data_IF_083849437513
#
_entry.id   IF_083849437513
#
_cell.length_a   1.000
_cell.length_b   1.000
_cell.length_c   1.000
_cell.angle_alpha   90.00
_cell.angle_beta   90.00
_cell.angle_gamma   90.00
#
_symmetry.space_group_name_H-M   'P 1'
#
loop_
_entity.id
_entity.type
_entity.pdbx_description
1 polymer ?
#
# COMPACT_ATOMS: atom_id res chain seq x y z
N UNK A 1 23.97 20.78 4.43
CA UNK A 1 24.90 19.29 3.55
C UNK A 1 23.31 19.04 3.82
N UNK A 2 22.74 18.27 2.35
CA UNK A 2 21.91 17.75 1.73
C UNK A 2 21.84 16.32 1.82
N UNK A 3 21.27 15.69 2.15
CA UNK A 3 21.49 14.09 2.20
C UNK A 3 20.49 13.31 1.51
N UNK A 4 20.84 12.45 0.65
CA UNK A 4 19.62 11.76 -0.56
C UNK A 4 20.26 10.70 -0.28
N UNK A 5 18.76 9.97 -0.75
CA UNK A 5 19.00 8.21 -0.91
C UNK A 5 18.78 8.04 -2.20
N UNK A 6 19.27 6.77 -2.54
CA UNK A 6 19.24 6.39 -4.10
C UNK A 6 18.36 4.93 -3.85
N UNK A 7 17.48 4.83 -4.84
CA UNK A 7 16.49 3.77 -5.21
C UNK A 7 16.87 2.37 -6.42
N UNK A 8 16.50 1.33 -6.10
CA UNK A 8 16.01 0.18 -7.17
C UNK A 8 15.00 -0.31 -6.87
N UNK A 9 13.17 0.17 -7.70
CA UNK A 9 12.30 -0.71 -7.48
C UNK A 9 12.02 -1.89 -8.35
N UNK A 10 11.45 -2.85 -7.80
CA UNK A 10 10.58 -4.09 -8.99
C UNK A 10 9.37 -4.11 -8.24
N UNK A 11 8.37 -3.97 -9.00
CA UNK A 11 7.55 -4.18 -8.65
C UNK A 11 6.18 -5.06 -9.89
N UNK A 12 4.87 -5.46 -9.46
CA UNK A 12 4.02 -6.00 -9.39
C UNK A 12 2.71 -5.45 -9.41
N UNK A 13 1.98 -4.41 -9.84
CA UNK A 13 0.95 -4.13 -9.25
C UNK A 13 -0.13 -3.93 -10.05
N UNK A 14 -1.42 -4.18 -10.04
CA UNK A 14 -2.42 -3.99 -11.22
C UNK A 14 -2.99 -2.74 -10.80
N UNK A 15 -2.37 -2.12 -12.00
CA UNK A 15 -2.83 -0.91 -12.44
C UNK A 15 -3.44 0.58 -11.67
N UNK A 16 -3.11 1.81 -12.58
CA UNK A 16 -2.35 3.16 -12.38
C UNK A 16 -3.91 3.97 -12.89
N UNK A 17 -4.44 4.47 -11.84
CA UNK A 17 -4.61 6.32 -12.45
C UNK A 17 -4.42 6.87 -11.07
N UNK A 18 -3.08 7.47 -11.85
CA UNK A 18 -2.30 8.55 -11.03
C UNK A 18 -2.96 9.91 -10.64
N UNK A 19 -2.66 10.95 -9.71
CA UNK A 19 -2.71 11.96 -9.67
C UNK A 19 -1.34 12.60 -10.50
N UNK A 20 -0.40 11.91 -10.62
CA UNK A 20 0.50 11.73 -11.04
C UNK A 20 0.84 10.85 -12.76
N UNK A 21 1.03 11.45 -13.61
CA UNK A 21 1.09 10.14 -14.60
C UNK A 21 2.84 9.80 -14.33
N UNK A 22 2.32 8.40 -14.35
CA UNK A 22 3.65 7.63 -14.89
C UNK A 22 4.34 7.00 -16.14
N UNK A 23 4.85 6.97 -16.91
CA UNK A 23 5.19 6.77 -17.99
C UNK A 23 6.21 5.32 -18.04
N UNK A 24 5.58 4.51 -19.05
CA UNK A 24 6.63 3.46 -19.57
C UNK A 24 7.47 4.22 -20.17
N UNK A 25 8.64 3.49 -20.14
CA UNK A 25 10.09 4.05 -20.79
C UNK A 25 10.93 2.57 -21.12
N UNK A 26 11.03 2.32 -21.86
CA UNK A 26 12.11 0.95 -22.32
C UNK A 26 13.35 1.21 -21.97
N UNK A 27 13.82 0.04 -21.15
CA UNK A 27 15.68 0.22 -20.97
C UNK A 27 16.32 0.40 -21.61
N UNK A 28 16.64 1.26 -22.03
CA UNK A 28 17.91 1.74 -23.47
C UNK A 28 18.82 1.44 -22.21
N UNK A 29 20.31 0.74 -22.85
CA UNK A 29 21.41 1.36 -21.84
C UNK A 29 22.52 2.40 -22.35
N UNK A 30 22.79 2.78 -21.62
CA UNK A 30 23.82 4.43 -22.03
C UNK A 30 25.13 3.58 -22.62
N UNK A 31 25.13 4.07 -23.84
CA UNK A 31 26.44 3.80 -24.95
C UNK A 31 26.88 4.72 -24.94
N UNK A 32 27.13 6.01 -24.24
CA UNK A 32 27.44 7.24 -24.31
C UNK A 32 29.05 7.06 -23.51
N UNK A 33 30.07 7.10 -24.00
CA UNK A 33 31.51 6.96 -23.11
C UNK A 33 31.59 8.45 -23.22
N UNK A 34 31.06 9.34 -22.02
CA UNK A 34 30.96 10.83 -21.78
C UNK A 34 32.59 10.96 -20.86
N UNK A 35 33.70 11.09 -21.95
CA UNK A 35 34.92 11.82 -21.15
C UNK A 35 34.09 12.44 -20.07
N UNK A 36 34.07 12.62 -18.35
CA UNK A 36 34.09 13.70 -18.01
C UNK A 36 34.69 13.73 -16.58
N UNK A 37 35.01 14.41 -16.02
CA UNK A 37 35.73 14.53 -14.96
C UNK A 37 34.44 14.63 -13.91
N UNK A 38 35.02 13.32 -13.05
CA UNK A 38 33.90 12.95 -11.76
C UNK A 38 34.48 13.14 -10.89
N UNK A 39 33.87 13.51 -9.64
CA UNK A 39 34.19 13.57 -8.45
C UNK A 39 33.22 12.40 -7.53
N UNK A 40 33.69 10.64 -7.33
CA UNK A 40 32.73 10.19 -6.83
C UNK A 40 32.51 10.65 -5.41
N UNK A 41 31.23 10.75 -5.39
CA UNK A 41 30.54 11.21 -3.85
C UNK A 41 30.44 9.96 -2.89
N UNK A 42 30.24 8.93 -3.59
CA UNK A 42 29.39 7.70 -2.66
C UNK A 42 29.95 6.39 -4.09
N UNK A 43 30.14 5.31 -3.81
CA UNK A 43 30.31 4.69 -4.27
C UNK A 43 29.87 3.16 -4.08
N UNK A 44 29.48 1.90 -4.37
CA UNK A 44 29.10 0.58 -3.35
C UNK A 44 29.14 -0.58 -4.95
N UNK A 45 30.22 -1.39 -4.10
CA UNK A 45 30.46 -2.40 -5.15
C UNK A 45 30.32 -3.53 -4.65
N UNK A 46 29.21 -3.54 -3.36
CA UNK A 46 28.53 -4.56 -2.25
C UNK A 46 29.64 -6.07 -1.83
N UNK A 47 30.65 -5.81 -1.85
CA UNK A 47 32.10 -6.51 -1.77
C UNK A 47 32.08 -6.67 -0.35
N UNK A 48 31.87 -5.44 -0.06
CA UNK A 48 32.23 -5.31 1.43
C UNK A 48 30.84 -5.40 2.83
N UNK A 49 29.84 -6.25 2.14
CA UNK A 49 28.27 -6.09 2.34
C UNK A 49 27.65 -5.57 1.75
N UNK A 50 26.60 -5.16 2.16
CA UNK A 50 25.64 -4.07 2.35
C UNK A 50 24.98 -3.02 3.41
N UNK A 51 26.64 -2.47 4.19
CA UNK A 51 26.65 -1.57 5.13
C UNK A 51 25.79 -0.62 4.69
N UNK A 52 24.83 -0.64 5.47
CA UNK A 52 23.58 1.11 5.60
C UNK A 52 22.51 0.89 4.46
N UNK A 53 22.68 -0.33 3.79
CA UNK A 53 21.53 -0.31 3.01
C UNK A 53 20.70 -1.44 3.81
N UNK A 54 19.15 -1.24 3.10
CA UNK A 54 18.05 -1.38 3.92
C UNK A 54 17.39 -2.03 2.36
N UNK A 55 16.30 -3.05 2.59
CA UNK A 55 15.41 -3.32 1.97
C UNK A 55 14.28 -3.99 3.30
N UNK A 56 12.92 -4.18 1.73
CA UNK A 56 11.36 -4.34 2.56
C UNK A 56 10.71 -5.19 1.44
N UNK A 57 9.69 -5.41 1.47
CA UNK A 57 8.22 -5.58 1.05
C UNK A 57 7.42 -4.51 0.87
N UNK A 58 7.61 -4.00 0.37
CA UNK A 58 6.31 -2.25 0.63
C UNK A 58 5.03 -2.99 0.25
N UNK A 59 4.78 -3.94 -0.42
CA UNK A 59 3.32 -5.04 -0.31
C UNK A 59 2.61 -4.43 1.31
N UNK A 60 3.73 -5.17 2.42
CA UNK A 60 3.31 -5.22 3.37
C UNK A 60 3.13 -4.02 4.46
N UNK A 61 1.47 -4.04 4.66
CA UNK A 61 0.72 -2.59 5.40
C UNK A 61 1.86 -2.56 6.23
N UNK A 62 2.15 -1.09 6.54
CA UNK A 62 2.89 -1.17 7.77
C UNK A 62 2.52 -0.85 9.56
N UNK A 63 0.58 -0.58 8.88
CA UNK A 63 -0.46 -0.67 9.95
C UNK A 63 -1.24 -1.87 9.79
N UNK A 64 -2.11 -1.79 10.64
CA UNK A 64 -3.12 -2.72 10.76
C UNK A 64 -4.29 -1.87 12.05
N UNK A 65 -5.72 -2.70 12.32
CA UNK A 65 -6.57 -2.63 13.29
C UNK A 65 -5.90 -2.65 14.96
N UNK A 66 -5.61 -1.71 15.54
CA UNK A 66 -5.68 -1.52 16.91
C UNK A 66 -6.38 -0.64 17.93
N UNK A 67 -5.95 -0.70 19.65
CA UNK A 67 -6.85 0.00 20.10
C UNK A 67 -6.48 1.25 20.17
N UNK A 68 -7.08 2.53 19.86
CA UNK A 68 -6.90 3.97 20.09
C UNK A 68 -7.31 4.94 21.13
N UNK A 69 -7.24 5.30 21.90
CA UNK A 69 -7.64 6.27 22.90
C UNK A 69 -8.51 7.23 22.07
N UNK A 70 -9.32 6.98 21.86
CA UNK A 70 -10.44 8.51 21.06
C UNK A 70 -10.53 9.20 22.60
N UNK A 71 -10.47 8.91 23.51
CA UNK A 71 -11.23 10.06 24.85
C UNK A 71 -12.53 10.53 24.36
N UNK A 72 -13.12 11.53 25.48
CA UNK A 72 -14.58 12.30 25.68
C UNK A 72 -15.56 10.85 26.02
N UNK A 73 -16.34 11.29 25.54
CA UNK A 73 -17.34 10.53 25.84
C UNK A 73 -17.20 8.57 25.23
N UNK A 74 -16.43 8.53 23.87
CA UNK A 74 -16.63 7.39 23.61
C UNK A 74 -15.61 6.18 23.59
N UNK A 75 -13.87 6.77 24.77
CA UNK A 75 -13.01 6.07 25.17
C UNK A 75 -12.21 6.07 24.09
N UNK A 76 -12.11 4.58 24.51
CA UNK A 76 -11.29 3.49 23.27
C UNK A 76 -12.21 3.22 22.65
N UNK A 77 -11.41 2.82 20.89
CA UNK A 77 -12.39 2.65 20.41
C UNK A 77 -11.24 1.40 19.38
N UNK A 78 -11.34 0.78 18.54
CA UNK A 78 -10.83 -0.12 17.85
C UNK A 78 -10.73 1.04 16.00
N UNK A 79 -9.37 1.49 15.81
CA UNK A 79 -8.99 2.39 14.37
C UNK A 79 -8.41 1.38 13.66
N UNK A 80 -8.32 1.64 12.74
CA UNK A 80 -7.51 0.88 11.46
C UNK A 80 -6.10 1.75 11.06
N UNK A 81 -6.11 2.85 11.67
CA UNK A 81 -5.14 3.85 11.12
C UNK A 81 -3.56 3.66 11.45
N UNK A 82 -2.46 4.39 11.56
CA UNK A 82 -1.30 4.56 11.75
C UNK A 82 -1.03 5.74 12.63
N UNK A 83 -0.68 5.55 13.34
CA UNK A 83 -0.08 7.10 14.38
C UNK A 83 0.75 7.58 13.44
N UNK A 84 2.04 6.78 13.24
CA UNK A 84 2.95 7.50 12.74
C UNK A 84 2.52 8.26 11.33
N UNK A 85 1.70 8.59 11.04
CA UNK A 85 1.00 9.81 9.63
C UNK A 85 0.65 11.02 10.60
N UNK A 86 0.94 10.60 12.02
CA UNK A 86 0.05 12.26 12.56
C UNK A 86 1.01 13.33 12.78
N UNK A 87 0.51 14.16 11.84
CA UNK A 87 0.63 15.99 11.96
C UNK A 87 -0.07 16.81 12.04
N UNK A 88 0.93 17.89 13.08
CA UNK A 88 0.20 18.94 13.76
C UNK A 88 -1.01 18.44 14.86
N UNK A 89 -2.13 18.60 14.38
CA UNK A 89 -3.22 18.19 15.33
C UNK A 89 -3.94 16.76 14.32
N UNK A 90 -3.59 16.39 13.47
CA UNK A 90 -3.67 15.17 12.86
C UNK A 90 -3.48 14.53 13.85
N UNK A 91 -4.33 12.84 14.00
CA UNK A 91 -4.13 11.71 14.50
C UNK A 91 -2.90 10.84 13.65
N UNK A 92 -2.70 10.92 12.28
CA UNK A 92 -2.76 10.19 11.72
C UNK A 92 -3.86 9.24 10.51
N UNK A 93 -3.26 8.18 9.79
CA UNK A 93 -4.40 7.67 9.19
C UNK A 93 -3.49 6.94 8.23
N UNK A 94 -3.61 6.76 6.93
CA UNK A 94 -3.76 5.97 6.14
C UNK A 94 -3.27 5.58 5.09
N UNK A 95 -2.68 4.60 4.23
CA UNK A 95 -1.92 4.70 2.85
C UNK A 95 -2.38 4.74 2.01
N UNK A 96 -1.90 4.46 0.70
CA UNK A 96 -2.16 4.46 -0.48
C UNK A 96 -2.30 2.73 -0.70
N UNK A 97 -3.32 2.04 -1.74
CA UNK A 97 -3.09 0.64 -1.73
C UNK A 97 -3.34 -0.52 -0.39
N UNK A 98 -3.97 0.02 0.66
CA UNK A 98 -4.36 -0.79 1.58
C UNK A 98 -5.84 -0.95 1.54
N UNK A 99 -5.68 -2.54 2.46
CA UNK A 99 -7.01 -3.33 2.22
C UNK A 99 -6.88 -4.05 4.00
N UNK A 100 -7.52 -3.63 4.88
CA UNK A 100 -7.41 -3.60 6.60
C UNK A 100 -8.71 -3.96 6.72
N UNK A 101 -8.81 -5.53 7.29
CA UNK A 101 -9.82 -5.98 7.80
C UNK A 101 -10.07 -6.29 9.25
N UNK A 102 -10.98 -6.10 9.79
CA UNK A 102 -11.15 -6.53 11.31
C UNK A 102 -12.37 -7.28 11.22
N UNK A 103 -12.39 -8.97 12.04
CA UNK A 103 -13.28 -9.66 12.35
C UNK A 103 -13.72 -10.24 13.87
N UNK A 104 -14.91 -10.20 13.60
CA UNK A 104 -15.68 -10.93 14.74
C UNK A 104 -15.31 -12.11 15.23
N UNK A 105 -15.64 -12.67 16.20
CA UNK A 105 -15.86 -13.96 16.33
C UNK A 105 -17.19 -14.64 15.75
N UNK A 106 -17.01 -16.22 15.47
CA UNK A 106 -17.96 -16.52 15.37
C UNK A 106 -19.61 -16.81 16.60
N UNK A 107 -20.39 -16.26 15.82
CA UNK A 107 -21.82 -16.27 16.88
C UNK A 107 -22.64 -16.72 16.04
N UNK A 108 -23.91 -17.41 16.74
CA UNK A 108 -24.91 -18.38 16.53
C UNK A 108 -26.05 -17.68 17.04
N UNK A 109 -27.03 -16.76 15.61
CA UNK A 109 -27.74 -16.08 15.76
C UNK A 109 -29.07 -16.65 16.11
N UNK A 110 -30.08 -16.39 17.80
CA UNK A 110 -30.64 -17.22 17.81
C UNK A 110 -32.09 -16.65 17.92
N UNK A 111 -32.14 -15.14 17.54
CA UNK A 111 -33.20 -14.18 18.00
C UNK A 111 -34.09 -13.91 16.42
N UNK A 112 -35.06 -13.75 16.03
CA UNK A 112 -35.90 -13.75 14.88
C UNK A 112 -35.78 -12.03 14.53
N UNK A 113 -35.00 -11.22 15.50
CA UNK A 113 -34.65 -9.84 15.16
C UNK A 113 -33.87 -9.36 15.71
N UNK A 114 -32.65 -10.28 15.20
CA UNK A 114 -30.94 -10.28 15.08
C UNK A 114 -30.77 -8.87 14.65
N UNK A 115 -29.62 -8.50 15.18
CA UNK A 115 -29.14 -6.96 14.22
C UNK A 115 -27.57 -6.90 14.40
N UNK A 116 -27.20 -6.51 14.42
CA UNK A 116 -25.71 -5.98 14.06
C UNK A 116 -25.82 -4.46 14.81
N UNK A 117 -25.37 -3.96 15.79
CA UNK A 117 -25.01 -2.94 16.01
C UNK A 117 -24.02 -1.94 16.47
N UNK A 118 -23.19 -1.06 16.10
CA UNK A 118 -22.07 -0.50 16.22
C UNK A 118 -22.40 0.93 16.67
N UNK A 119 -21.26 1.79 16.65
CA UNK A 119 -20.81 3.21 16.18
C UNK A 119 -19.83 3.07 15.21
N UNK A 120 -19.81 4.32 14.49
CA UNK A 120 -18.48 4.17 13.63
C UNK A 120 -18.48 6.02 13.15
N UNK A 121 -16.99 5.72 13.26
CA UNK A 121 -16.66 7.17 12.57
C UNK A 121 -15.35 7.22 11.27
N UNK A 122 -15.56 7.79 10.25
CA UNK A 122 -14.61 7.21 9.37
C UNK A 122 -14.23 8.93 8.43
N UNK A 123 -13.01 9.28 7.78
CA UNK A 123 -12.83 9.86 6.93
C UNK A 123 -11.61 9.33 6.47
N UNK A 124 -12.23 8.99 4.73
CA UNK A 124 -11.55 8.42 3.69
C UNK A 124 -11.72 9.30 2.73
N UNK A 125 -11.00 9.00 1.29
CA UNK A 125 -11.36 9.17 0.20
C UNK A 125 -12.70 9.48 -0.49
N UNK A 126 -13.62 11.41 -0.52
CA UNK A 126 -14.74 11.08 -1.12
C UNK A 126 -15.05 10.77 -2.27
N UNK A 127 -15.98 9.74 -2.59
CA UNK A 127 -16.79 9.52 -3.58
C UNK A 127 -17.19 10.68 -4.91
N UNK A 128 -17.20 11.64 -4.87
CA UNK A 128 -17.11 12.10 -5.86
C UNK A 128 -15.74 12.65 -7.06
N UNK A 129 -16.56 12.09 -8.24
CA UNK A 129 -15.25 12.29 -9.61
C UNK A 129 -15.03 11.33 -9.69
N UNK A 130 -15.24 10.04 -9.38
CA UNK A 130 -15.07 8.58 -9.54
C UNK A 130 -15.75 8.28 -11.11
N UNK A 131 -15.30 7.87 -12.09
CA UNK A 131 -16.04 7.25 -13.16
C UNK A 131 -16.32 6.12 -13.53
N UNK A 132 -16.57 5.79 -14.18
CA UNK A 132 -17.84 4.70 -14.65
C UNK A 132 -16.69 3.47 -14.70
N UNK A 133 -17.28 2.64 -14.33
CA UNK A 133 -17.95 1.52 -13.67
C UNK A 133 -18.47 2.59 -12.55
N UNK A 134 -17.08 2.98 -11.80
CA UNK A 134 -16.83 2.92 -10.34
C UNK A 134 -17.52 4.22 -10.28
N UNK A 135 -17.90 4.75 -8.86
CA UNK A 135 -19.00 5.43 -8.14
C UNK A 135 -18.25 6.02 -6.69
N UNK A 136 -16.98 5.11 -6.20
CA UNK A 136 -16.64 5.62 -5.43
C UNK A 136 -15.04 5.64 -5.32
N UNK A 137 -14.17 6.14 -4.63
CA UNK A 137 -13.03 5.76 -4.63
C UNK A 137 -12.22 5.05 -3.36
N UNK A 138 -11.76 5.02 -2.05
CA UNK A 138 -11.60 4.62 -0.83
C UNK A 138 -12.89 4.42 -0.41
N UNK A 139 -13.00 3.45 0.49
CA UNK A 139 -14.14 2.80 0.83
C UNK A 139 -14.25 1.48 2.31
N UNK A 140 -14.94 1.81 2.69
CA UNK A 140 -15.04 1.27 4.25
C UNK A 140 -16.76 0.19 4.10
N UNK A 141 -16.96 -0.73 4.11
CA UNK A 141 -17.86 -1.43 3.96
C UNK A 141 -18.07 -2.52 5.47
N UNK A 142 -19.61 -3.22 5.81
CA UNK A 142 -19.88 -4.11 6.73
C UNK A 142 -19.99 -5.67 5.76
N UNK A 143 -19.07 -6.66 6.23
CA UNK A 143 -19.71 -7.60 5.75
C UNK A 143 -19.65 -9.13 6.77
N UNK A 144 -20.43 -9.90 5.97
CA UNK A 144 -21.00 -11.27 6.57
C UNK A 144 -19.94 -12.74 6.40
N UNK A 145 -20.00 -13.73 6.78
CA UNK A 145 -19.72 -14.61 6.83
C UNK A 145 -20.13 -15.88 7.39
N UNK A 146 -20.99 -17.07 6.69
CA UNK A 146 -21.71 -18.01 7.20
C UNK A 146 -20.56 -19.60 7.57
N UNK A 147 -19.38 -19.04 6.63
CA UNK A 147 -18.70 -20.76 6.59
C UNK A 147 -16.99 -19.93 7.46
N UNK A 148 -16.78 -19.72 8.53
CA UNK A 148 -16.11 -19.42 9.31
C UNK A 148 -14.98 -18.33 9.26
N UNK A 149 -15.41 -17.83 7.86
CA UNK A 149 -14.66 -16.63 7.51
C UNK A 149 -14.04 -17.18 6.13
N UNK A 150 -14.26 -18.33 5.77
CA UNK A 150 -13.70 -18.84 4.43
C UNK A 150 -14.32 -17.93 3.29
N UNK A 151 -15.26 -17.18 3.36
CA UNK A 151 -15.80 -15.97 2.25
C UNK A 151 -16.71 -14.97 3.03
N UNK A 152 -16.42 -13.97 2.11
CA UNK A 152 -17.55 -12.40 3.11
C UNK A 152 -18.17 -12.14 1.71
N UNK A 153 -19.44 -11.65 2.14
CA UNK A 153 -20.03 -11.01 1.46
C UNK A 153 -20.77 -9.94 1.99
N UNK A 154 -20.19 -8.51 1.07
CA UNK A 154 -20.95 -7.35 1.97
C UNK A 154 -22.52 -7.08 2.19
N UNK A 155 -22.83 -6.41 3.40
CA UNK A 155 -24.40 -6.82 3.66
C UNK A 155 -24.78 -4.86 3.68
N UNK A 156 -25.81 -4.31 3.52
CA UNK A 156 -26.22 -3.07 3.55
C UNK A 156 -26.81 -3.24 5.20
N UNK A 157 -26.97 -1.99 5.59
CA UNK A 157 -27.69 -1.40 7.07
C UNK A 157 -28.03 0.11 6.90
N UNK A 158 -28.07 0.30 7.97
CA UNK A 158 -28.52 2.27 8.07
C UNK A 158 -27.26 3.02 8.93
N UNK A 159 -26.40 3.66 8.52
CA UNK A 159 -27.09 4.71 7.28
C UNK A 159 -26.20 3.55 6.25
N UNK A 160 -27.37 4.03 4.85
CA UNK A 160 -26.51 3.51 3.79
C UNK A 160 -25.25 3.92 3.53
N UNK A 161 -24.55 3.00 2.17
CA UNK A 161 -23.48 3.44 1.81
C UNK A 161 -23.51 4.65 1.03
N UNK A 162 -22.42 5.13 0.57
CA UNK A 162 -22.18 6.35 0.09
C UNK A 162 -21.60 6.19 -1.42
N UNK A 163 -21.41 4.60 -1.90
CA UNK A 163 -20.92 4.41 -3.42
C UNK A 163 -21.68 2.79 -3.21
N UNK A 164 -22.18 2.43 -4.27
CA UNK A 164 -22.32 1.06 -4.96
C UNK A 164 -21.14 0.12 -5.64
N UNK A 165 -20.16 0.75 -6.21
CA UNK A 165 -19.24 0.24 -6.62
C UNK A 165 -17.72 1.02 -6.39
N UNK A 166 -17.25 0.83 -5.35
CA UNK A 166 -15.96 1.68 -4.75
C UNK A 166 -14.72 1.07 -5.88
N UNK A 167 -14.00 1.65 -6.40
CA UNK A 167 -12.31 1.52 -6.98
C UNK A 167 -11.69 0.69 -6.50
N UNK A 168 -11.27 1.14 -5.32
CA UNK A 168 -10.43 0.47 -4.16
C UNK A 168 -10.72 -1.20 -3.99
N UNK A 169 -11.69 -1.48 -3.79
CA UNK A 169 -12.58 -2.70 -3.57
C UNK A 169 -12.73 -3.34 -5.05
N UNK A 170 -13.03 -2.74 -5.64
CA UNK A 170 -13.05 -3.41 -7.05
C UNK A 170 -12.13 -3.47 -7.94
N UNK A 171 -11.20 -2.26 -8.67
CA UNK A 171 -10.44 -2.27 -9.62
C UNK A 171 -8.82 -3.01 -8.78
N UNK A 172 -8.49 -1.96 -8.17
CA UNK A 172 -7.34 -1.83 -6.89
C UNK A 172 -7.33 -3.12 -6.25
N UNK A 173 -8.05 -4.02 -5.52
CA UNK A 173 -8.10 -5.12 -5.02
C UNK A 173 -8.88 -6.17 -5.67
N UNK A 174 -9.07 -6.17 -7.49
CA UNK A 174 -9.85 -7.41 -7.91
C UNK A 174 -11.06 -8.08 -7.61
N UNK A 175 -12.01 -6.88 -6.63
CA UNK A 175 -13.33 -7.90 -6.49
C UNK A 175 -14.31 -7.76 -7.00
N UNK A 176 -13.77 -6.67 -8.55
CA UNK A 176 -14.94 -6.42 -9.24
C UNK A 176 -15.68 -5.58 -9.08
N UNK A 177 -16.54 -5.11 -9.99
CA UNK A 177 -17.86 -4.32 -9.84
C UNK A 177 -18.75 -4.53 -8.85
N UNK A 178 -19.33 -3.64 -8.43
CA UNK A 178 -20.68 -4.03 -7.17
C UNK A 178 -20.42 -3.89 -5.75
N UNK A 179 -19.06 -3.52 -5.37
CA UNK A 179 -18.56 -3.75 -3.71
C UNK A 179 -19.03 -2.08 -3.39
N UNK A 180 -20.10 -2.32 -2.76
CA UNK A 180 -20.64 -1.15 -1.76
C UNK A 180 -19.93 -0.78 -0.92
N UNK A 181 -19.50 0.67 -0.28
CA UNK A 181 -19.45 1.14 1.11
C UNK A 181 -19.37 2.64 1.29
N UNK A 182 -18.91 2.97 2.65
CA UNK A 182 -18.84 4.68 2.74
C UNK A 182 -17.41 5.08 2.69
N UNK A 183 -17.78 6.23 1.84
CA UNK A 183 -16.60 7.34 1.52
C UNK A 183 -16.39 8.64 2.36
N UNK A 184 -16.07 9.26 2.11
CA UNK A 184 -15.88 10.71 2.56
C UNK A 184 -16.00 11.33 4.05
N UNK A 185 -16.26 11.77 4.50
CA UNK A 185 -16.03 12.10 6.15
C UNK A 185 -17.49 12.24 6.59
N UNK A 186 -17.58 10.91 7.52
CA UNK A 186 -18.91 10.58 8.54
C UNK A 186 -18.65 11.32 10.12
N UNK A 187 -18.76 11.93 11.26
CA UNK A 187 -18.68 11.97 12.40
C UNK A 187 -19.56 10.70 12.93
N UNK A 188 -19.24 10.72 14.47
CA UNK A 188 -20.22 9.50 15.01
C UNK A 188 -21.17 8.85 14.98
N UNK A 189 -21.54 7.83 14.12
CA UNK A 189 -22.79 7.95 13.68
C UNK A 189 -23.12 6.23 14.37
N UNK A 190 -24.24 5.58 14.54
CA UNK A 190 -24.80 4.88 15.18
C UNK A 190 -25.22 3.95 13.60
N UNK A 191 -24.63 2.67 13.63
CA UNK A 191 -25.02 1.80 12.56
C UNK A 191 -25.76 0.82 12.90
N UNK A 192 -26.37 0.29 11.81
CA UNK A 192 -27.53 -1.11 12.28
C UNK A 192 -27.79 -1.53 11.00
N UNK A 193 -27.62 -3.14 11.04
CA UNK A 193 -27.85 -4.11 9.83
C UNK A 193 -28.59 -5.27 10.31
N UNK A 194 -29.50 -5.22 10.02
CA UNK A 194 -30.56 -7.05 9.90
C UNK A 194 -29.92 -7.67 9.47
N UNK A 195 -29.72 -8.85 10.61
CA UNK A 195 -29.36 -9.92 11.01
C UNK A 195 -30.21 -11.24 10.80
N UNK A 196 -31.81 -10.93 10.51
CA UNK A 196 -32.80 -11.70 10.91
C UNK A 196 -33.19 -12.88 9.60
N UNK A 197 -32.48 -12.72 8.44
CA UNK A 197 -31.77 -13.79 7.47
C UNK A 197 -30.71 -15.14 7.65
N UNK A 198 -29.97 -14.55 8.86
CA UNK A 198 -28.89 -15.84 9.25
C UNK A 198 -29.32 -15.92 10.86
N UNK A 199 -30.45 -16.19 10.83
CA UNK A 199 -31.42 -16.93 12.13
C UNK A 199 -30.75 -18.40 12.05
N UNK A 200 -30.45 -18.91 13.15
CA UNK A 200 -29.96 -20.49 12.96
C UNK A 200 -28.25 -20.29 12.66
N UNK A 201 -28.11 -19.91 12.20
CA UNK A 201 -26.66 -19.56 11.37
C UNK A 201 -25.17 -19.36 11.91
N UNK A 202 -24.25 -19.58 12.31
CA UNK A 202 -23.34 -19.44 13.12
C UNK A 202 -22.58 -18.20 12.26
N UNK A 203 -22.33 -17.07 12.58
CA UNK A 203 -21.74 -15.69 11.68
C UNK A 203 -20.54 -15.19 12.20
N UNK A 204 -19.83 -14.63 11.32
CA UNK A 204 -19.11 -13.56 11.59
C UNK A 204 -19.02 -12.00 10.70
N UNK A 205 -18.50 -10.76 11.59
CA UNK A 205 -18.86 -9.74 11.01
C UNK A 205 -17.46 -9.36 10.84
N UNK A 206 -17.22 -8.66 9.63
CA UNK A 206 -16.00 -8.07 8.90
C UNK A 206 -16.46 -6.51 8.92
N UNK A 207 -15.80 -6.02 9.46
CA UNK A 207 -15.16 -3.87 9.14
C UNK A 207 -14.33 -4.48 8.16
N UNK A 208 -14.24 -3.53 6.99
CA UNK A 208 -13.18 -3.93 5.97
C UNK A 208 -12.79 -2.10 5.73
N UNK A 209 -11.70 -1.61 5.65
CA UNK A 209 -11.27 -0.27 4.80
C UNK A 209 -10.59 -1.04 3.56
N UNK A 210 -10.76 -0.19 2.48
CA UNK A 210 -9.78 -0.09 1.57
C UNK A 210 -9.48 1.05 0.55
N UNK A 211 -8.16 1.38 0.42
CA UNK A 211 -7.71 2.32 -0.25
C UNK A 211 -7.10 2.00 -1.61
N UNK A 212 -7.33 3.02 -2.60
CA UNK A 212 -6.81 3.07 -4.02
C UNK A 212 -5.53 3.96 -3.64
N UNK A 213 -4.55 3.78 -5.32
CA UNK A 213 -3.62 4.18 -5.66
C UNK A 213 -3.13 5.47 -5.33
N UNK A 214 -3.78 6.30 -5.16
CA UNK A 214 -4.56 8.02 -5.59
C UNK A 214 -3.88 9.31 -4.23
N UNK A 215 -4.71 8.74 -3.39
CA UNK A 215 -5.10 9.88 -2.64
C UNK A 215 -5.21 9.38 -0.97
N UNK A 216 -4.42 9.94 -0.20
CA UNK A 216 -4.55 9.06 1.21
C UNK A 216 -4.15 10.21 2.32
N UNK A 217 -3.63 10.06 3.47
CA UNK A 217 -3.50 10.85 4.27
C UNK A 217 -2.04 11.68 3.92
N UNK A 218 -1.18 11.48 3.58
CA UNK A 218 -0.13 12.15 3.10
C UNK A 218 -0.43 13.34 1.89
N UNK A 219 -1.30 13.28 1.18
CA UNK A 219 -2.08 14.50 0.62
C UNK A 219 -3.03 15.39 1.43
N UNK A 220 -4.31 14.51 2.28
CA UNK A 220 -5.39 15.40 3.07
C UNK A 220 -4.65 14.96 4.53
N UNK A 221 -3.73 15.44 5.39
CA UNK A 221 -3.62 15.08 6.90
C UNK A 221 -5.04 14.78 7.60
N UNK A 222 -6.09 15.14 7.47
CA UNK A 222 -6.95 15.42 7.87
C UNK A 222 -7.74 13.76 8.37
N UNK A 223 -7.58 13.43 6.80
CA UNK A 223 -7.99 11.38 6.79
C UNK A 223 -7.24 10.70 7.49
N UNK A 224 -7.97 9.86 8.10
CA UNK A 224 -7.84 8.87 9.03
C UNK A 224 -8.48 7.55 9.05
N UNK A 225 -8.91 7.34 8.41
CA UNK A 225 -9.37 5.58 7.60
C UNK A 225 -10.67 5.57 8.42
N UNK A 226 -11.08 4.12 9.24
CA UNK A 226 -12.40 4.13 9.78
C UNK A 226 -12.15 3.65 11.39
N UNK A 227 -12.89 3.39 11.92
CA UNK A 227 -13.34 3.69 13.93
C UNK A 227 -14.50 3.20 13.89
N UNK A 228 -14.63 1.91 14.67
CA UNK A 228 -15.57 1.55 14.92
C UNK A 228 -15.82 1.30 16.46
N UNK A 229 -17.08 1.58 17.53
CA UNK A 229 -16.85 0.72 18.87
C UNK A 229 -18.14 0.62 19.08
N UNK A 230 -18.64 0.18 20.09
CA UNK A 230 -20.09 -0.12 20.58
C UNK A 230 -20.55 -1.32 20.13
N UNK A 231 -19.65 -2.32 19.49
CA UNK A 231 -20.12 -3.52 18.76
C UNK A 231 -21.09 -4.54 19.32
N UNK A 232 -22.12 -4.88 19.10
CA UNK A 232 -22.82 -6.14 19.45
C UNK A 232 -24.01 -6.45 18.22
N UNK A 233 -23.90 -7.92 18.26
CA UNK A 233 -24.58 -8.75 17.95
C UNK A 233 -24.57 -10.18 18.46
N UNK A 234 -25.44 -11.00 18.39
CA UNK A 234 -25.78 -12.09 18.70
C UNK A 234 -25.06 -12.71 19.98
N UNK A 235 -25.19 -11.80 21.20
CA UNK A 235 -24.78 -12.06 22.39
C UNK A 235 -23.10 -11.65 22.85
N UNK A 236 -22.62 -11.07 21.47
CA UNK A 236 -20.97 -10.79 21.67
C UNK A 236 -21.08 -8.78 21.76
N UNK A 237 -20.09 -8.25 22.38
CA UNK A 237 -20.00 -7.24 22.86
C UNK A 237 -18.38 -6.76 22.36
N UNK A 238 -18.23 -5.81 21.84
CA UNK A 238 -17.00 -4.70 22.04
C UNK A 238 -16.66 -3.32 22.02
N UNK A 239 -16.39 -3.57 23.10
CA UNK A 239 -16.09 -1.40 23.52
C UNK A 239 -14.95 -0.92 23.44
N UNK A 240 -14.10 -0.97 22.39
CA UNK A 240 -13.05 -0.81 22.07
C UNK A 240 -11.90 -1.15 23.05
N UNK A 241 -11.85 -2.38 23.17
CA UNK A 241 -10.52 -3.56 23.97
C UNK A 241 -10.21 -4.66 22.87
N UNK A 242 -9.06 -4.75 22.93
CA UNK A 242 -8.38 -6.14 22.40
C UNK A 242 -8.66 -6.94 23.78
N UNK A 243 -9.63 -8.18 23.39
CA UNK A 243 -9.68 -9.03 24.31
C UNK A 243 -9.26 -10.40 23.99
N UNK A 244 -8.36 -10.31 22.96
CA UNK A 244 -7.60 -10.91 21.85
C UNK A 244 -8.94 -12.20 21.09
N UNK A 245 -10.27 -11.73 21.15
CA UNK A 245 -11.55 -12.67 20.16
C UNK A 245 -11.48 -12.23 19.07
N UNK A 246 -11.34 -10.96 18.52
CA UNK A 246 -11.07 -9.98 17.38
C UNK A 246 -9.78 -10.64 16.55
N UNK A 247 -10.27 -10.80 15.05
CA UNK A 247 -8.40 -10.55 14.53
C UNK A 247 -8.70 -9.54 13.18
N UNK A 248 -7.34 -9.53 12.65
CA UNK A 248 -7.29 -8.44 11.90
C UNK A 248 -5.93 -8.80 11.27
N UNK A 249 -5.69 -8.45 9.98
CA UNK A 249 -5.80 -8.82 8.71
C UNK A 249 -5.25 -7.49 7.62
N UNK A 250 -4.50 -7.35 7.19
CA UNK A 250 -3.86 -6.75 5.65
C UNK A 250 -4.66 -8.16 4.51
N UNK A 251 -5.58 -7.47 3.57
CA UNK A 251 -5.67 -8.62 2.31
C UNK A 251 -5.21 -8.35 0.93
N UNK A 252 -4.00 -7.49 1.13
CA UNK A 252 -3.44 -7.31 -0.18
C UNK A 252 -2.03 -8.38 -0.01
N UNK A 253 -2.31 -8.87 -1.06
CA UNK A 253 -1.37 -10.18 -1.41
C UNK A 253 0.67 -9.41 -1.55
N UNK A 254 1.14 -10.42 -0.65
CA UNK A 254 2.30 -9.84 -0.01
C UNK A 254 3.28 -10.42 -0.85
N UNK A 255 4.48 -10.29 -1.89
CA UNK A 255 5.39 -10.63 -2.56
C UNK A 255 6.30 -11.14 -1.44
N UNK A 256 6.68 -10.83 -0.13
CA UNK A 256 8.00 -11.02 0.33
C UNK A 256 8.89 -10.27 -0.44
N UNK A 257 10.39 -9.99 0.67
CA UNK A 257 11.09 -9.25 0.84
C UNK A 257 12.68 -10.35 0.05
N UNK A 258 12.70 -10.15 -1.12
CA UNK A 258 13.33 -11.19 -2.01
C UNK A 258 15.15 -10.35 -2.00
N UNK A 259 15.46 -8.97 -1.55
CA UNK A 259 16.67 -8.45 -2.02
C UNK A 259 17.47 -9.24 -0.72
N UNK A 260 18.87 -9.57 -1.59
CA UNK A 260 19.38 -10.78 -0.60
C UNK A 260 21.47 -10.04 -1.47
N UNK A 261 22.24 -10.57 -0.86
CA UNK A 261 23.48 -10.24 -1.16
C UNK A 261 23.61 -11.58 -2.21
N UNK A 262 24.04 -11.55 -3.62
CA UNK A 262 24.05 -13.01 -4.09
C UNK A 262 25.78 -12.86 -4.59
N UNK A 263 26.44 -13.97 -5.57
CA UNK A 263 27.35 -13.79 -6.12
C UNK A 263 27.08 -14.20 -7.46
N UNK A 264 27.61 -13.32 -8.30
CA UNK A 264 27.28 -13.40 -9.69
C UNK A 264 28.71 -13.10 -10.43
N UNK A 265 29.41 -14.31 -10.96
CA UNK A 265 30.93 -14.12 -11.95
C UNK A 265 30.91 -13.24 -12.76
N UNK A 266 29.83 -12.62 -13.41
CA UNK A 266 29.64 -11.75 -14.57
C UNK A 266 29.50 -10.44 -14.07
N UNK A 267 29.22 -10.12 -13.06
CA UNK A 267 29.06 -8.67 -12.41
C UNK A 267 30.60 -7.99 -13.11
N UNK A 268 30.13 -6.50 -13.61
CA UNK A 268 31.15 -5.86 -14.02
C UNK A 268 32.03 -5.53 -12.84
N UNK A 269 31.17 -5.61 -11.65
CA UNK A 269 31.90 -5.12 -10.39
C UNK A 269 32.62 -6.46 -9.82
N UNK A 270 33.77 -6.38 -8.79
CA UNK A 270 33.92 -7.88 -8.22
C UNK A 270 32.79 -8.78 -7.90
N UNK A 271 32.24 -9.85 -7.46
CA UNK A 271 31.73 -10.52 -7.70
C UNK A 271 29.70 -10.95 -7.12
N UNK A 272 30.25 -9.72 -6.14
CA UNK A 272 28.88 -9.45 -5.09
C UNK A 272 27.62 -8.57 -6.04
N UNK A 273 26.75 -8.84 -5.41
CA UNK A 273 25.86 -7.75 -6.09
C UNK A 273 24.19 -7.81 -5.07
N UNK A 274 23.69 -7.17 -5.26
CA UNK A 274 22.10 -6.77 -4.30
C UNK A 274 21.24 -7.70 -5.62
N UNK A 275 20.47 -8.70 -5.20
CA UNK A 275 19.96 -9.70 -6.13
C UNK A 275 18.67 -9.82 -5.63
N UNK A 276 17.19 -9.85 -6.70
CA UNK A 276 16.07 -9.57 -5.81
C UNK A 276 14.84 -10.67 -6.54
N UNK A 277 15.49 -12.01 -6.04
CA UNK A 277 14.99 -12.95 -6.61
C UNK A 277 14.35 -14.40 -5.60
N UNK A 278 13.20 -15.13 -5.52
CA UNK A 278 13.54 -16.34 -4.56
C UNK A 278 14.51 -17.44 -5.02
N UNK A 279 14.57 -18.37 -4.16
CA UNK A 279 15.68 -19.59 -3.97
C UNK A 279 15.78 -20.13 -5.55
N UNK A 280 14.64 -20.36 -5.77
CA UNK A 280 14.62 -20.54 -7.48
C UNK A 280 15.17 -19.94 -8.65
N UNK A 281 15.57 -18.71 -8.33
CA UNK A 281 16.28 -17.63 -9.06
C UNK A 281 14.94 -16.66 -10.46
N UNK A 282 13.83 -16.70 -9.58
CA UNK A 282 12.94 -16.31 -10.11
C UNK A 282 12.20 -15.13 -9.22
N UNK A 283 11.25 -14.54 -9.41
CA UNK A 283 10.27 -13.74 -8.73
C UNK A 283 9.07 -13.96 -8.27
N UNK A 284 8.24 -13.91 -6.81
CA UNK A 284 7.23 -13.98 -7.04
C UNK A 284 6.13 -13.51 -6.91
N UNK A 285 4.50 -13.89 -7.75
CA UNK A 285 3.63 -12.68 -7.94
C UNK A 285 3.23 -11.90 -6.64
N UNK A 286 2.81 -10.07 -7.10
CA UNK A 286 2.45 -9.75 -6.31
C UNK A 286 3.93 -9.01 -5.55
N UNK A 287 5.05 -8.97 -5.87
CA UNK A 287 6.37 -8.42 -5.44
C UNK A 287 6.08 -6.25 -5.75
N UNK A 288 6.11 -6.32 -4.28
CA UNK A 288 6.44 -4.53 -4.21
C UNK A 288 7.93 -4.36 -3.46
N UNK A 289 8.91 -4.56 -4.07
CA UNK A 289 10.21 -4.77 -3.33
C UNK A 289 10.98 -3.63 -3.35
N UNK A 290 11.44 -3.18 -2.61
CA UNK A 290 12.55 -2.00 -2.25
C UNK A 290 13.99 -2.20 -1.36
N UNK A 291 15.25 -1.86 -2.34
CA UNK A 291 16.37 -1.57 -2.03
C UNK A 291 16.71 -0.06 -2.06
N UNK A 292 17.18 0.44 -0.63
CA UNK A 292 17.16 1.58 -0.11
C UNK A 292 18.99 1.86 0.16
N UNK A 293 19.39 2.68 -0.47
CA UNK A 293 20.77 3.04 -0.20
C UNK A 293 20.84 3.83 1.84
N UNK A 294 21.90 3.77 2.06
CA UNK A 294 22.28 4.73 3.11
C UNK A 294 22.17 6.24 2.87
N UNK A 295 22.03 7.37 3.46
CA UNK A 295 21.97 8.71 2.80
C UNK A 295 23.36 9.08 2.65
N UNK A 296 23.22 9.51 1.40
CA UNK A 296 24.53 10.11 0.70
C UNK A 296 24.61 11.62 0.65
N UNK A 297 25.59 12.04 0.80
CA UNK A 297 25.94 13.53 1.19
C UNK A 297 26.23 14.33 -0.13
N UNK A 298 25.94 14.72 -1.06
CA UNK A 298 25.94 15.24 -2.03
C UNK A 298 26.62 17.08 -2.13
N UNK A 299 27.70 17.06 -3.25
CA UNK A 299 28.44 18.18 -3.18
C UNK A 299 26.72 19.99 -3.17
N UNK A 300 27.68 20.74 -2.76
CA UNK A 300 26.10 22.06 -2.28
C UNK A 300 26.27 22.50 -3.88
N UNK A 301 27.10 22.51 -5.01
CA UNK A 301 26.82 22.69 -6.29
C UNK A 301 27.56 21.99 -7.53
N UNK A 302 27.12 21.91 -8.75
CA UNK A 302 27.69 21.31 -9.90
C UNK A 302 26.75 19.91 -10.23
N UNK A 303 26.67 19.62 -11.52
CA UNK A 303 25.79 19.19 -12.04
C UNK A 303 26.31 17.64 -11.46
N UNK A 304 24.81 16.53 -11.48
CA UNK A 304 25.21 15.07 -10.38
C UNK A 304 24.51 14.37 -11.47
N UNK A 305 24.65 12.84 -11.12
CA UNK A 305 24.51 12.28 -11.76
C UNK A 305 25.45 11.10 -11.02
N UNK A 306 23.93 9.77 -11.44
CA UNK A 306 24.16 8.51 -10.30
C UNK A 306 23.91 7.25 -12.03
N UNK A 307 24.98 6.84 -11.57
CA UNK A 307 25.25 5.32 -12.77
C UNK A 307 25.43 4.33 -11.71
N UNK A 308 24.83 3.19 -12.14
CA UNK A 308 24.78 2.05 -11.62
C UNK A 308 24.83 0.57 -12.34
N UNK A 309 25.04 -0.37 -12.29
CA UNK A 309 24.62 -1.34 -13.39
C UNK A 309 23.71 -2.44 -12.80
N UNK A 310 23.15 -2.60 -14.14
CA UNK A 310 21.71 -3.38 -14.03
C UNK A 310 21.57 -4.74 -14.56
N UNK A 311 21.10 -5.87 -14.14
CA UNK A 311 20.70 -7.37 -15.09
C UNK A 311 19.28 -7.60 -14.72
N UNK A 312 18.26 -8.29 -15.01
CA UNK A 312 17.29 -8.64 -14.86
C UNK A 312 16.96 -9.36 -16.15
N UNK A 313 15.49 -9.89 -15.76
CA UNK A 313 14.27 -9.96 -17.30
C UNK A 313 12.95 -10.11 -16.37
N UNK A 314 12.46 -9.52 -16.90
CA UNK A 314 10.43 -9.80 -16.72
C UNK A 314 10.35 -11.05 -17.58
N UNK A 315 8.92 -11.82 -17.48
CA UNK A 315 8.24 -12.44 -18.52
C UNK A 315 6.82 -12.06 -18.66
N UNK A 316 6.77 -11.26 -18.96
CA UNK A 316 5.52 -10.34 -19.08
C UNK A 316 5.11 -9.85 -19.93
N UNK A 317 3.94 -10.52 -21.07
CA UNK A 317 3.83 -10.14 -22.32
C UNK A 317 2.51 -8.95 -22.19
N UNK A 318 2.19 -8.75 -21.20
CA UNK A 318 0.94 -7.63 -21.04
C UNK A 318 0.87 -6.49 -22.10
N UNK A 319 -0.21 -5.82 -21.27
CA UNK A 319 0.79 -3.81 -22.09
C UNK A 319 0.48 -3.08 -20.94
N UNK A 320 1.12 -2.24 -20.71
CA UNK A 320 1.48 -0.99 -20.14
C UNK A 320 0.04 -0.79 -20.02
N UNK A 321 -0.49 -0.37 -18.39
CA UNK A 321 0.21 -0.53 -17.10
C UNK A 321 0.25 -1.86 -16.43
N UNK A 322 0.10 -2.66 -17.21
CA UNK A 322 -0.17 -3.92 -16.45
C UNK A 322 0.75 -4.92 -16.61
N UNK A 323 2.18 -4.59 -16.44
CA UNK A 323 3.55 -5.17 -16.96
C UNK A 323 4.53 -5.15 -15.62
N UNK A 324 5.18 -6.01 -15.38
CA UNK A 324 6.60 -5.99 -14.96
C UNK A 324 7.55 -4.85 -15.14
N UNK A 325 7.79 -3.94 -14.12
CA UNK A 325 8.82 -2.86 -14.24
C UNK A 325 9.70 -2.79 -13.38
N UNK A 326 10.88 -1.89 -13.15
CA UNK A 326 11.78 -1.49 -12.23
C UNK A 326 11.51 0.09 -12.46
N UNK A 327 11.80 0.58 -11.33
CA UNK A 327 11.80 1.62 -11.64
C UNK A 327 13.08 2.39 -10.21
N UNK A 328 13.29 3.72 -9.90
CA UNK A 328 14.25 3.96 -9.17
C UNK A 328 13.84 6.09 -9.08
N UNK A 329 14.33 6.01 -7.44
CA UNK A 329 13.85 7.16 -6.82
C UNK A 329 14.69 7.86 -5.99
N UNK A 330 14.18 8.88 -5.59
CA UNK A 330 14.89 9.68 -4.52
C UNK A 330 14.00 10.04 -3.41
N UNK A 331 14.95 10.32 -2.06
CA UNK A 331 14.20 11.15 -1.43
C UNK A 331 15.43 12.09 -0.93
N UNK A 332 14.70 13.42 -0.35
CA UNK A 332 15.68 14.67 -0.07
C UNK A 332 15.26 14.68 1.34
N UNK A 333 14.40 14.01 2.19
CA UNK A 333 13.47 14.61 3.53
C UNK A 333 13.75 13.42 4.59
N UNK A 334 14.98 12.49 4.46
CA UNK A 334 14.90 11.40 5.60
C UNK A 334 14.08 10.15 4.79
N UNK A 335 13.12 9.89 3.77
CA UNK A 335 12.44 9.07 2.87
C UNK A 335 11.16 9.00 3.56
N UNK A 336 10.86 10.33 3.66
CA UNK A 336 9.32 10.57 3.89
C UNK A 336 9.15 11.02 2.48
N UNK A 337 9.48 11.27 1.51
CA UNK A 337 8.56 11.40 0.35
C UNK A 337 9.35 11.52 -0.80
N UNK A 338 8.97 10.62 -1.68
CA UNK A 338 9.75 9.83 -2.57
C UNK A 338 9.60 10.11 -4.25
N UNK A 339 10.64 10.61 -5.04
CA UNK A 339 10.38 10.97 -6.17
C UNK A 339 10.95 10.66 -7.46
N UNK A 340 10.60 9.99 -8.52
CA UNK A 340 11.04 9.43 -9.69
C UNK A 340 12.41 10.06 -10.05
N UNK A 341 13.45 8.91 -10.12
CA UNK A 341 14.89 9.74 -11.01
C UNK A 341 14.52 10.69 -11.82
N UNK A 342 13.71 10.64 -12.49
CA UNK A 342 13.33 11.32 -14.16
C UNK A 342 12.38 12.72 -13.35
N UNK A 343 12.11 12.60 -12.18
CA UNK A 343 11.42 13.73 -11.77
C UNK A 343 12.14 14.10 -10.72
N UNK A 344 13.21 14.25 -10.02
CA UNK A 344 13.87 14.52 -8.96
C UNK A 344 13.87 15.12 -8.05
N UNK A 345 12.62 16.63 -8.12
CA UNK A 345 12.39 17.26 -7.34
C UNK A 345 10.62 17.35 -7.49
N UNK A 346 10.06 16.76 -8.04
CA UNK A 346 8.52 16.41 -7.72
C UNK A 346 7.88 17.30 -9.07
N UNK A 347 8.47 18.02 -9.94
CA UNK A 347 7.62 19.09 -10.36
C UNK A 347 6.13 18.99 -11.30
N UNK A 348 5.81 19.37 -10.75
CA UNK A 348 4.35 19.33 -11.35
C UNK A 348 4.24 19.16 -12.75
N UNK A 349 3.30 18.32 -13.62
CA UNK A 349 3.47 18.09 -14.65
C UNK A 349 4.63 17.27 -15.28
N UNK A 350 5.72 17.07 -14.64
CA UNK A 350 6.88 16.39 -14.80
C UNK A 350 6.69 14.78 -15.35
N UNK A 351 7.34 14.14 -16.09
CA UNK A 351 7.86 12.69 -16.22
C UNK A 351 7.85 11.69 -15.32
N UNK A 352 7.10 10.97 -15.00
CA UNK A 352 7.67 9.86 -13.64
C UNK A 352 7.79 8.04 -14.40
N UNK A 353 9.36 7.83 -14.72
CA UNK A 353 9.28 6.80 -15.40
C UNK A 353 9.36 5.51 -14.73
N UNK A 354 9.07 4.69 -15.13
CA UNK A 354 9.37 3.26 -14.80
C UNK A 354 10.04 2.84 -16.36
N UNK A 355 10.04 1.18 -15.76
CA UNK A 355 11.42 0.69 -16.71
C UNK A 355 11.27 -0.54 -17.24
N UNK A 356 10.46 -0.84 -18.10
CA UNK A 356 10.12 -2.34 -18.76
C UNK A 356 11.56 -2.55 -19.52
N UNK A 357 11.46 -4.31 -19.96
CA UNK A 357 11.85 -4.84 -21.05
C UNK A 357 14.12 -4.75 -20.29
N UNK A 358 13.69 -4.99 -19.33
CA UNK A 358 15.25 -5.38 -18.53
C UNK A 358 15.83 -6.67 -19.53
N UNK A 359 17.23 -6.76 -19.42
CA UNK A 359 17.99 -7.59 -20.42
C UNK A 359 18.92 -8.42 -19.06
N UNK A 360 19.00 -9.54 -19.42
CA UNK A 360 19.36 -11.03 -18.60
C UNK A 360 20.82 -10.65 -18.98
N UNK A 361 21.49 -9.26 -19.35
CA UNK A 361 22.83 -9.38 -19.44
C UNK A 361 23.22 -8.15 -18.61
N UNK A 362 24.59 -7.94 -18.03
CA UNK A 362 25.01 -6.39 -17.34
C UNK A 362 24.68 -4.89 -17.91
N UNK A 363 24.21 -4.18 -17.68
CA UNK A 363 24.11 -3.28 -18.33
C UNK A 363 23.87 -1.73 -17.84
N UNK A 364 24.32 -0.82 -18.04
CA UNK A 364 24.58 0.88 -17.29
C UNK A 364 23.77 1.36 -17.84
N UNK A 365 22.99 1.97 -16.23
CA UNK A 365 22.25 2.77 -16.17
C UNK A 365 22.85 3.91 -15.95
N UNK A 366 22.12 5.47 -16.24
CA UNK A 366 22.54 7.25 -15.91
C UNK A 366 21.20 7.63 -15.64
#
# INVERSE_FOLDING_TARGET
MKRIYIFILITQCVSFLFSYQVLENNFSPDNSTKNRYEIVAYSEDFESGAPGWTHYDAAVSPNNWHIYNFGGTQGNVWWMGDPALAQGSNIGGYYNHQYLVLDTPARTLTSANATLTFKMRHNVENPAGATAPWNGWDACNVRISTNGGATWTPISGNPAYDCTSAYSFGFEHGEGQGIPGWGGVREWTNCTFDLSAYVGQSVKIRFAFASDPAYCTSDAPAMYGMMVDDISFGGYSNNGVDDGQMTYSSLVPVGEDLWHIATDATAPSPSHCMVCQNASGSYNPNMLNYLVSPPVTLPNSGDMWVDFMLKGSYNDPNAFPEVDYFGWEISVDGGNTWYAMSNPYGTPGGNNYVYTGLQNTWQSMT
#
